data_IF_932933466838
#
_entry.id   IF_932933466838
#
_cell.length_a   1.000
_cell.length_b   1.000
_cell.length_c   1.000
_cell.angle_alpha   90.00
_cell.angle_beta   90.00
_cell.angle_gamma   90.00
#
_symmetry.space_group_name_H-M   'P 1'
#
loop_
_entity.id
_entity.type
_entity.pdbx_description
1 polymer ?
#
# COMPACT_ATOMS: atom_id res chain seq x y z
N UNK A 1 -3.65 21.93 -9.18
CA UNK A 1 -3.88 21.19 -9.15
C UNK A 1 -4.40 19.79 -10.77
N UNK A 2 -4.56 20.92 -12.12
CA UNK A 2 -4.80 20.11 -13.41
C UNK A 2 -3.39 20.07 -14.01
N UNK A 3 -2.57 19.80 -13.60
CA UNK A 3 -0.95 20.14 -13.83
C UNK A 3 -0.61 18.04 -13.63
N UNK A 4 -0.58 17.37 -14.78
CA UNK A 4 -0.03 16.00 -14.00
C UNK A 4 1.28 15.56 -13.34
N UNK A 5 0.67 14.68 -12.39
CA UNK A 5 1.40 14.52 -11.60
C UNK A 5 2.04 13.01 -11.39
N UNK A 6 1.97 12.08 -12.44
CA UNK A 6 2.25 11.14 -12.62
C UNK A 6 2.06 10.38 -14.13
N UNK A 7 2.91 9.61 -14.79
CA UNK A 7 2.89 9.09 -15.78
C UNK A 7 3.12 7.20 -15.71
N UNK A 8 1.58 6.86 -16.00
CA UNK A 8 2.12 5.12 -15.76
C UNK A 8 1.79 4.13 -16.42
N UNK A 9 2.57 3.56 -17.38
CA UNK A 9 2.07 2.69 -18.58
C UNK A 9 1.53 1.07 -18.33
N UNK A 10 0.52 0.78 -19.28
CA UNK A 10 -0.62 -0.19 -19.50
C UNK A 10 -0.17 -1.00 -20.31
N UNK A 11 -0.75 -2.11 -20.73
CA UNK A 11 -1.06 -3.15 -21.83
C UNK A 11 -1.58 -2.26 -22.49
N UNK A 12 -1.28 -2.20 -23.87
CA UNK A 12 -2.12 -1.92 -25.04
C UNK A 12 -2.69 -2.95 -25.79
N UNK A 13 -3.89 -2.59 -25.89
CA UNK A 13 -4.82 -3.95 -26.79
C UNK A 13 -4.17 -3.91 -28.42
N UNK A 14 -3.30 -3.12 -28.97
CA UNK A 14 -2.57 -3.08 -30.08
C UNK A 14 -1.10 -3.29 -30.39
N UNK A 15 -0.73 -3.84 -29.28
CA UNK A 15 0.71 -4.28 -28.77
C UNK A 15 1.55 -3.04 -28.75
N UNK A 16 0.99 -2.07 -28.52
CA UNK A 16 1.86 -0.36 -27.50
C UNK A 16 1.71 -0.13 -26.61
N UNK A 17 2.33 0.04 -25.30
CA UNK A 17 1.92 0.51 -24.00
C UNK A 17 1.40 1.87 -24.66
N UNK A 18 0.09 1.72 -23.68
CA UNK A 18 -0.53 3.40 -23.26
C UNK A 18 -0.02 3.93 -22.42
N UNK A 19 0.34 5.20 -22.49
CA UNK A 19 0.63 5.91 -20.85
C UNK A 19 -0.28 6.55 -20.63
N UNK A 20 -0.61 6.03 -19.40
CA UNK A 20 -1.88 7.36 -18.79
C UNK A 20 -1.56 8.65 -17.88
N UNK A 21 -1.98 9.50 -17.79
CA UNK A 21 -1.48 11.01 -17.77
C UNK A 21 -2.88 10.78 -16.34
N UNK A 22 -2.15 11.09 -15.23
CA UNK A 22 -2.94 11.56 -14.06
C UNK A 22 -2.71 12.71 -12.68
N UNK A 23 -3.38 13.36 -13.29
CA UNK A 23 -3.57 15.07 -12.31
C UNK A 23 -3.29 14.81 -11.76
N UNK A 24 -2.61 15.86 -10.42
CA UNK A 24 -2.44 16.21 -8.78
C UNK A 24 -4.38 16.37 -8.46
N UNK A 25 -5.45 16.78 -9.66
CA UNK A 25 -6.39 16.90 -8.83
C UNK A 25 -7.25 15.48 -8.58
N UNK A 26 -6.90 14.59 -9.23
CA UNK A 26 -6.86 12.98 -9.14
C UNK A 26 -6.11 12.24 -7.67
N UNK A 27 -4.99 12.32 -7.74
CA UNK A 27 -4.42 11.99 -6.17
C UNK A 27 -5.06 12.92 -5.27
N UNK A 28 -5.23 14.47 -5.33
CA UNK A 28 -5.64 14.94 -3.76
C UNK A 28 -6.97 14.74 -3.87
N UNK A 29 -7.89 13.91 -4.64
CA UNK A 29 -9.27 13.23 -4.60
C UNK A 29 -8.96 12.03 -3.45
N UNK A 30 -8.48 11.59 -4.35
CA UNK A 30 -7.90 10.07 -3.78
C UNK A 30 -8.00 10.43 -2.07
N UNK A 31 -6.59 10.88 -2.02
CA UNK A 31 -6.04 11.36 -0.45
C UNK A 31 -7.20 11.73 0.51
N UNK A 32 -7.94 12.63 -0.23
CA UNK A 32 -9.15 12.86 0.43
C UNK A 32 -10.29 11.91 1.08
N UNK A 33 -10.34 10.90 -0.05
CA UNK A 33 -10.83 9.92 0.36
C UNK A 33 -10.73 9.17 0.86
N UNK A 34 -9.61 8.67 1.12
CA UNK A 34 -8.68 7.85 1.78
C UNK A 34 -8.98 7.99 3.49
N UNK A 35 -7.91 9.80 3.63
CA UNK A 35 -8.56 10.32 4.96
C UNK A 35 -9.65 10.08 5.72
N UNK A 36 -10.71 9.90 5.08
CA UNK A 36 -12.28 10.08 5.32
C UNK A 36 -12.98 8.92 5.53
N UNK A 37 -12.37 7.67 4.46
CA UNK A 37 -13.39 6.42 4.33
C UNK A 37 -12.34 5.28 5.46
N UNK A 38 -11.17 5.18 5.14
CA UNK A 38 -9.91 3.97 5.21
C UNK A 38 -9.40 4.73 6.50
N UNK A 39 -8.40 5.96 6.78
CA UNK A 39 -7.35 6.46 7.68
C UNK A 39 -7.86 7.08 8.68
N UNK A 40 -9.12 8.04 8.94
CA UNK A 40 -9.48 8.30 10.26
C UNK A 40 -10.25 7.47 10.68
N UNK A 41 -11.17 6.53 10.35
CA UNK A 41 -12.31 5.24 11.16
C UNK A 41 -10.96 4.40 11.31
N UNK A 42 -10.17 4.11 11.07
CA UNK A 42 -9.00 3.14 11.56
C UNK A 42 -8.50 3.62 12.62
N UNK A 43 -7.91 4.69 12.45
CA UNK A 43 -7.26 5.54 13.57
C UNK A 43 -7.95 5.83 14.26
N UNK A 44 -8.82 6.44 14.60
CA UNK A 44 -9.92 6.62 15.87
C UNK A 44 -9.76 5.20 17.05
N UNK A 45 -10.31 4.10 15.92
CA UNK A 45 -9.91 3.05 17.28
C UNK A 45 -8.94 2.91 17.63
N UNK A 46 -7.55 3.28 17.21
CA UNK A 46 -6.13 2.97 17.61
C UNK A 46 -5.75 4.00 18.32
N UNK A 47 -6.33 5.55 18.58
CA UNK A 47 -6.00 5.99 19.29
C UNK A 47 -5.03 7.54 18.51
N UNK A 48 -5.14 7.28 17.54
CA UNK A 48 -4.68 7.92 16.38
C UNK A 48 -3.11 8.06 16.63
N UNK A 49 -2.37 7.13 16.70
CA UNK A 49 -1.24 6.46 16.91
C UNK A 49 -0.33 6.47 15.35
N UNK A 50 0.74 6.69 15.37
CA UNK A 50 1.37 6.85 14.32
C UNK A 50 1.00 5.13 13.85
N UNK A 51 0.86 4.97 12.23
CA UNK A 51 0.89 3.31 11.93
C UNK A 51 2.39 3.49 10.87
N UNK A 52 2.61 2.05 10.76
CA UNK A 52 3.75 1.77 9.91
C UNK A 52 3.02 0.51 9.31
N UNK A 53 3.48 1.20 7.33
CA UNK A 53 2.87 1.13 6.17
C UNK A 53 4.12 -0.09 6.17
N UNK A 54 3.65 -1.21 5.27
CA UNK A 54 4.87 -2.15 4.27
C UNK A 54 4.46 -1.92 2.84
N UNK A 55 5.74 -1.12 2.11
CA UNK A 55 5.42 -0.48 0.57
C UNK A 55 6.05 -1.52 0.11
N UNK A 56 4.89 -2.44 -0.69
CA UNK A 56 5.34 -3.60 -1.30
C UNK A 56 4.72 -4.04 -3.04
N UNK A 57 4.59 -2.45 -3.02
CA UNK A 57 4.22 -2.80 -4.94
C UNK A 57 4.92 -1.74 -5.54
N UNK A 58 4.98 -2.69 -6.73
CA UNK A 58 6.04 -1.11 -7.72
C UNK A 58 5.49 -0.62 -8.01
N UNK A 59 6.23 0.75 -7.90
CA UNK A 59 5.81 2.26 -8.51
C UNK A 59 5.33 2.25 -9.74
N UNK A 60 5.65 0.93 -10.56
CA UNK A 60 5.10 0.78 -11.89
C UNK A 60 3.28 0.81 -12.13
N UNK A 61 3.25 0.50 -11.20
CA UNK A 61 1.82 0.19 -10.74
C UNK A 61 1.27 1.65 -9.99
N UNK A 62 -0.63 2.01 -10.39
CA UNK A 62 -0.84 3.11 -9.84
C UNK A 62 -1.09 2.37 -9.05
N UNK A 63 -1.66 1.39 -7.87
CA UNK A 63 -1.76 0.96 -6.60
C UNK A 63 -0.23 1.66 -5.86
N UNK A 64 0.51 1.38 -6.12
CA UNK A 64 1.70 2.08 -4.98
C UNK A 64 1.35 3.34 -4.36
N UNK A 65 0.93 4.19 -4.81
CA UNK A 65 0.35 5.18 -4.07
C UNK A 65 -0.33 5.67 -3.15
N UNK A 66 -1.48 3.93 -2.80
CA UNK A 66 -2.09 3.62 -1.66
C UNK A 66 -1.06 3.60 -0.47
N UNK A 67 -0.48 3.10 -0.12
CA UNK A 67 0.92 3.20 0.74
C UNK A 67 1.63 4.10 0.62
N UNK A 68 1.38 5.59 0.14
CA UNK A 68 2.35 6.32 0.35
C UNK A 68 1.37 7.56 0.16
N UNK A 69 -0.03 7.47 0.71
CA UNK A 69 -0.84 8.51 0.39
C UNK A 69 -0.78 8.02 2.39
N UNK A 70 -0.53 7.09 2.71
CA UNK A 70 0.00 6.77 4.14
C UNK A 70 0.78 7.81 4.77
N UNK A 71 2.34 7.63 3.93
CA UNK A 71 3.22 8.85 4.29
C UNK A 71 2.97 10.41 3.80
N UNK A 72 2.05 10.53 2.90
CA UNK A 72 0.99 11.89 3.07
C UNK A 72 0.14 12.73 4.27
N UNK A 73 -0.24 11.43 4.93
CA UNK A 73 -1.31 11.66 6.12
C UNK A 73 -0.72 11.70 7.49
N UNK A 74 0.98 11.80 6.87
CA UNK A 74 2.01 11.68 8.27
C UNK A 74 2.12 10.35 9.24
N UNK A 75 2.45 9.35 8.59
CA UNK A 75 2.40 7.62 8.53
C UNK A 75 3.93 7.24 8.49
N UNK A 76 4.96 6.39 8.71
CA UNK A 76 5.56 5.87 8.81
C UNK A 76 5.23 4.93 7.37
N UNK A 77 6.18 5.08 6.49
CA UNK A 77 6.28 3.78 5.55
C UNK A 77 7.79 3.30 4.97
N UNK A 78 7.83 1.67 5.19
CA UNK A 78 8.35 0.48 4.76
C UNK A 78 8.92 0.58 3.49
N UNK A 79 10.36 0.79 2.81
CA UNK A 79 10.10 0.71 1.25
C UNK A 79 10.52 -0.98 1.60
N UNK A 80 9.90 -1.64 0.94
CA UNK A 80 10.21 -3.32 0.64
C UNK A 80 10.30 -3.33 -0.41
N UNK A 81 12.07 -3.18 -0.91
CA UNK A 81 12.60 -3.95 -1.63
C UNK A 81 12.06 -5.08 -2.66
N UNK A 82 12.85 -5.43 -3.91
CA UNK A 82 12.52 -6.29 -5.40
C UNK A 82 12.57 -7.59 -4.55
N UNK A 83 13.10 -7.98 -3.92
CA UNK A 83 13.88 -9.57 -2.97
C UNK A 83 12.45 -9.91 -2.42
N UNK A 84 12.63 -8.90 -1.51
CA UNK A 84 11.75 -8.80 0.12
C UNK A 84 10.32 -9.11 -0.52
N UNK A 85 10.13 -7.92 -1.44
CA UNK A 85 8.28 -8.18 -1.67
C UNK A 85 8.21 -9.46 -2.57
N UNK A 86 9.38 -10.11 -2.88
CA UNK A 86 8.86 -11.57 -3.63
C UNK A 86 9.04 -12.32 -2.69
N UNK A 87 9.06 -12.55 -1.50
CA UNK A 87 9.81 -13.23 -0.67
C UNK A 87 8.98 -13.69 0.79
N UNK A 88 7.62 -14.22 0.34
CA UNK A 88 6.65 -14.63 1.40
C UNK A 88 7.25 -14.52 2.98
N UNK A 89 7.72 -15.63 3.12
CA UNK A 89 8.17 -15.64 4.48
C UNK A 89 9.26 -14.94 4.66
N UNK A 90 10.05 -14.20 3.96
CA UNK A 90 11.09 -13.19 4.75
C UNK A 90 9.88 -11.52 4.79
N UNK A 91 8.98 -11.56 3.59
CA UNK A 91 7.93 -10.56 4.31
C UNK A 91 7.06 -10.64 5.43
N UNK A 92 6.99 -12.04 5.70
CA UNK A 92 5.95 -11.70 6.64
C UNK A 92 6.82 -11.47 8.48
N UNK A 93 8.22 -12.51 7.96
CA UNK A 93 9.02 -11.82 9.11
C UNK A 93 9.36 -10.28 9.04
N UNK A 94 9.56 -10.15 8.15
CA UNK A 94 9.91 -7.99 8.25
C UNK A 94 8.40 -7.63 8.90
N UNK A 95 7.44 -8.02 8.59
CA UNK A 95 5.91 -7.66 9.33
C UNK A 95 5.96 -7.79 10.48
N UNK A 96 6.29 -8.72 11.24
CA UNK A 96 6.33 -9.11 12.86
C UNK A 96 7.57 -8.35 13.53
N UNK A 97 8.78 -8.56 12.82
CA UNK A 97 9.93 -7.66 13.64
C UNK A 97 9.77 -6.27 13.52
N UNK A 98 9.33 -5.60 12.63
CA UNK A 98 8.93 -4.25 12.64
C UNK A 98 7.47 -4.01 12.80
N UNK A 99 6.56 -4.45 13.50
CA UNK A 99 5.06 -4.29 13.97
C UNK A 99 4.54 -3.55 12.51
N UNK A 100 4.09 -3.67 11.88
CA UNK A 100 3.67 -3.17 10.30
C UNK A 100 1.98 -3.50 10.87
N UNK A 101 1.43 -2.08 10.91
CA UNK A 101 -0.19 -2.32 10.92
C UNK A 101 -0.72 -2.53 9.82
N UNK A 102 -0.19 -2.54 7.90
CA UNK A 102 -0.95 -1.97 7.66
C UNK A 102 0.10 -2.60 6.13
N UNK A 103 -0.91 -3.66 5.45
CA UNK A 103 0.16 -4.31 3.93
C UNK A 103 -1.12 -3.94 3.14
N UNK A 104 -1.13 -3.99 1.66
CA UNK A 104 -1.75 -3.64 0.51
C UNK A 104 -1.34 -4.68 -0.65
N UNK A 105 -1.58 -5.94 -0.64
CA UNK A 105 -1.57 -7.06 -1.64
C UNK A 105 -2.59 -7.31 -2.41
N UNK A 106 -2.48 -7.98 -3.88
CA UNK A 106 -3.52 -8.50 -4.41
C UNK A 106 -3.89 -9.48 -3.66
N UNK A 107 -5.05 -10.39 -3.76
CA UNK A 107 -5.71 -11.12 -3.39
C UNK A 107 -5.05 -12.64 -3.29
N UNK A 108 -4.48 -12.77 -4.71
CA UNK A 108 -3.29 -14.17 -4.33
C UNK A 108 -2.04 -13.95 -3.34
N UNK A 109 -1.66 -12.92 -3.50
CA UNK A 109 -0.76 -12.73 -2.61
C UNK A 109 -0.96 -12.67 -1.43
N UNK A 110 -1.87 -11.99 -0.95
CA UNK A 110 -2.50 -12.22 0.51
C UNK A 110 -2.81 -13.36 1.44
N UNK A 111 -3.18 -14.40 0.37
CA UNK A 111 -3.35 -15.59 0.66
C UNK A 111 -2.14 -16.53 0.74
N UNK A 112 -1.12 -16.04 0.19
CA UNK A 112 -0.14 -16.90 0.49
C UNK A 112 0.45 -16.16 1.14
N UNK A 113 0.57 -14.76 1.56
CA UNK A 113 0.90 -14.31 3.67
C UNK A 113 0.47 -15.25 4.43
N UNK A 114 -1.18 -15.48 4.04
CA UNK A 114 -1.68 -15.57 4.81
C UNK A 114 -1.26 -17.27 5.66
N UNK A 115 -0.97 -17.77 4.27
CA UNK A 115 -0.43 -19.46 4.43
C UNK A 115 1.09 -19.40 4.98
N UNK A 116 2.05 -18.30 5.20
CA UNK A 116 2.98 -17.86 5.74
C UNK A 116 3.08 -17.46 7.00
N UNK A 117 1.94 -17.39 7.51
CA UNK A 117 1.90 -17.14 8.79
C UNK A 117 1.96 -15.62 9.12
N UNK A 118 1.35 -14.84 8.29
CA UNK A 118 1.27 -13.23 8.41
C UNK A 118 0.24 -13.04 9.60
N UNK A 119 -0.86 -14.06 9.56
CA UNK A 119 -1.78 -13.90 10.55
C UNK A 119 -1.80 -14.78 11.79
N UNK A 120 -0.28 -15.61 12.12
CA UNK A 120 -0.47 -16.51 13.33
C UNK A 120 -0.42 -15.58 14.57
N UNK A 121 -0.32 -14.71 14.96
CA UNK A 121 -0.28 -13.85 16.07
C UNK A 121 -1.76 -13.36 16.42
N UNK A 122 -2.33 -13.76 17.72
CA UNK A 122 -3.60 -13.27 17.63
C UNK A 122 -3.67 -12.09 17.93
N UNK A 123 -2.47 -11.55 18.50
CA UNK A 123 -2.13 -9.83 18.40
C UNK A 123 -2.12 -8.77 17.79
N UNK A 124 -1.99 -9.08 16.45
CA UNK A 124 -1.52 -8.78 15.17
C UNK A 124 -2.70 -8.90 14.11
N UNK A 125 -4.28 -9.81 14.48
CA UNK A 125 -5.12 -10.05 13.79
C UNK A 125 -5.48 -9.06 13.80
N UNK A 126 -6.74 -8.39 12.38
CA UNK A 126 -7.35 -7.14 12.47
C UNK A 126 -8.63 -8.45 12.65
N UNK A 127 -9.49 -7.92 14.06
CA UNK A 127 -10.64 -8.06 14.90
C UNK A 127 -11.66 -8.95 13.92
#
# INVERSE_FOLDING_TARGET
LRHPAYTIYTSGSTGKPKGVVTEYAGLTNMLINHQRRIFEPVLAEHGHRTFRIAHTVSFAFDMSWEELLWLADGHEVHICDEELRRDAPRLVEYCAEHAVDVINVTPTYAQQLIAEGLLDNPGQRPP
#
